data_IF_720979046990
#
_entry.id   IF_720979046990
#
_cell.length_a   1.000
_cell.length_b   1.000
_cell.length_c   1.000
_cell.angle_alpha   90.00
_cell.angle_beta   90.00
_cell.angle_gamma   90.00
#
_symmetry.space_group_name_H-M   'P 1'
#
loop_
_entity.id
_entity.type
_entity.pdbx_description
1 polymer ?
#
# COMPACT_ATOMS: atom_id res chain seq x y z
N UNK A 1 -16.22 10.56 26.77
CA UNK A 1 -16.79 11.11 26.02
C UNK A 1 -17.66 10.00 25.70
N UNK A 2 -17.79 8.94 24.89
CA UNK A 2 -18.40 7.50 24.48
C UNK A 2 -20.01 7.67 25.46
N UNK A 3 -19.78 7.65 27.02
CA UNK A 3 -20.79 7.64 27.89
C UNK A 3 -21.72 9.10 27.61
N UNK A 4 -21.27 10.19 27.67
CA UNK A 4 -21.85 11.57 27.51
C UNK A 4 -22.92 11.47 26.15
N UNK A 5 -22.34 11.20 25.15
CA UNK A 5 -22.71 10.82 23.73
C UNK A 5 -23.47 9.44 22.92
N UNK A 6 -23.48 8.48 23.96
CA UNK A 6 -24.57 7.55 24.25
C UNK A 6 -25.88 7.80 25.10
N UNK A 7 -25.90 8.15 26.22
CA UNK A 7 -26.62 9.43 26.94
C UNK A 7 -27.37 10.35 26.51
N UNK A 8 -27.04 11.46 25.63
CA UNK A 8 -27.72 12.17 24.80
C UNK A 8 -28.55 11.87 23.75
N UNK A 9 -28.12 10.29 23.79
CA UNK A 9 -28.49 10.09 22.14
C UNK A 9 -29.91 9.26 22.54
N UNK A 10 -29.47 8.48 24.08
CA UNK A 10 -31.03 8.32 24.83
C UNK A 10 -32.23 9.06 25.14
N UNK A 11 -32.01 10.15 25.57
CA UNK A 11 -32.43 11.69 26.38
C UNK A 11 -33.38 11.50 24.47
N UNK A 12 -32.84 11.88 23.05
CA UNK A 12 -33.05 12.40 22.53
C UNK A 12 -33.79 11.44 22.02
N UNK A 13 -33.99 10.14 22.09
CA UNK A 13 -34.78 9.36 21.68
C UNK A 13 -35.85 8.97 22.26
N UNK A 14 -35.82 9.11 23.59
CA UNK A 14 -36.97 9.30 24.70
C UNK A 14 -37.15 10.32 23.92
N UNK A 15 -37.16 11.64 23.73
CA UNK A 15 -37.96 12.94 24.08
C UNK A 15 -38.68 12.84 22.19
N UNK A 16 -37.83 12.22 21.23
CA UNK A 16 -38.27 11.76 20.00
C UNK A 16 -39.62 10.50 20.37
N UNK A 17 -39.63 9.63 21.05
CA UNK A 17 -40.56 8.67 21.68
C UNK A 17 -41.87 9.69 22.31
N UNK A 18 -41.64 10.50 23.11
CA UNK A 18 -42.54 11.15 23.94
C UNK A 18 -43.17 11.92 22.92
N UNK A 19 -42.57 12.95 22.16
CA UNK A 19 -43.39 14.20 20.90
C UNK A 19 -44.32 13.36 20.12
N UNK A 20 -43.77 12.16 19.59
CA UNK A 20 -44.60 10.60 18.90
C UNK A 20 -45.66 10.48 19.73
N UNK A 21 -45.72 10.53 21.33
CA UNK A 21 -46.70 9.51 21.44
C UNK A 21 -47.51 10.98 22.02
N UNK A 22 -47.26 11.87 22.36
CA UNK A 22 -47.85 13.11 22.78
C UNK A 22 -48.87 13.34 21.14
N UNK A 23 -48.10 13.67 19.93
CA UNK A 23 -48.70 14.28 18.97
C UNK A 23 -49.78 13.27 18.67
N UNK A 24 -50.35 11.67 18.91
CA UNK A 24 -50.76 10.80 18.67
C UNK A 24 -52.60 11.12 19.70
N UNK A 25 -52.01 11.89 20.56
CA UNK A 25 -52.49 12.35 21.53
C UNK A 25 -53.37 13.77 22.17
N UNK A 26 -54.46 13.93 21.27
CA UNK A 26 -55.66 14.78 22.14
C UNK A 26 -55.09 16.54 21.82
N UNK A 27 -55.34 16.97 20.41
CA UNK A 27 -55.47 18.09 20.42
C UNK A 27 -57.10 18.20 20.13
N UNK A 28 -57.99 19.04 21.52
CA UNK A 28 -58.95 19.59 21.44
C UNK A 28 -60.34 18.36 21.02
N UNK A 29 -60.41 17.88 21.96
CA UNK A 29 -62.46 17.12 21.50
C UNK A 29 -62.83 18.10 22.84
N UNK A 30 -62.26 18.85 23.54
CA UNK A 30 -62.73 19.14 24.77
C UNK A 30 -63.66 20.81 24.34
N UNK A 31 -63.11 21.86 23.07
CA UNK A 31 -63.99 22.72 23.01
C UNK A 31 -65.16 22.36 21.90
N UNK A 32 -65.42 21.19 21.63
CA UNK A 32 -66.40 20.62 20.87
C UNK A 32 -67.33 19.91 21.57
N UNK A 33 -67.18 19.57 22.28
CA UNK A 33 -67.93 18.92 23.58
C UNK A 33 -68.90 19.91 24.34
N UNK A 34 -68.91 21.33 24.18
CA UNK A 34 -69.54 21.58 25.11
C UNK A 34 -70.99 22.14 24.82
N UNK A 35 -70.97 22.26 22.89
CA UNK A 35 -71.88 22.27 22.40
C UNK A 35 -72.77 21.31 21.41
N UNK A 36 -72.41 19.96 21.48
CA UNK A 36 -72.94 18.49 21.69
C UNK A 36 -74.19 18.12 22.47
N UNK A 37 -74.89 17.89 21.89
CA UNK A 37 -76.46 17.22 22.60
C UNK A 37 -75.55 15.83 23.06
N UNK A 38 -76.20 15.05 24.05
CA UNK A 38 -75.63 14.30 25.06
C UNK A 38 -75.33 13.23 23.95
N UNK A 39 -76.40 12.82 22.85
CA UNK A 39 -76.31 11.52 22.14
C UNK A 39 -75.13 11.74 20.91
N UNK A 40 -74.69 12.83 20.43
CA UNK A 40 -73.81 12.97 19.34
C UNK A 40 -72.41 13.16 20.24
N UNK A 41 -72.41 13.12 21.49
CA UNK A 41 -71.18 13.28 21.98
C UNK A 41 -71.07 11.10 22.37
N UNK A 42 -72.17 10.67 22.40
CA UNK A 42 -71.62 9.37 22.61
C UNK A 42 -71.67 8.39 21.30
N UNK A 43 -72.09 9.35 20.34
CA UNK A 43 -71.64 8.55 18.76
C UNK A 43 -70.30 9.09 18.33
N UNK A 44 -69.61 10.11 18.38
CA UNK A 44 -68.18 10.28 18.20
C UNK A 44 -67.61 9.36 19.56
N UNK A 45 -67.52 9.60 20.61
CA UNK A 45 -67.21 8.62 21.59
C UNK A 45 -66.91 7.35 21.35
N UNK A 46 -68.06 6.63 21.04
CA UNK A 46 -67.83 5.57 20.03
C UNK A 46 -67.15 4.91 18.87
N UNK A 47 -67.22 5.93 18.17
CA UNK A 47 -66.51 6.14 16.38
C UNK A 47 -64.95 6.10 16.59
N UNK A 48 -64.65 7.25 17.81
CA UNK A 48 -63.13 7.29 18.27
C UNK A 48 -62.60 5.95 19.04
N UNK A 49 -63.24 5.03 19.54
CA UNK A 49 -62.72 4.14 20.32
C UNK A 49 -62.58 3.09 19.31
N UNK A 50 -63.73 2.59 18.44
CA UNK A 50 -63.31 1.41 17.27
C UNK A 50 -62.67 1.62 16.44
N UNK A 51 -62.41 3.28 15.76
CA UNK A 51 -61.26 3.42 15.24
C UNK A 51 -60.06 3.64 15.37
N UNK A 52 -59.54 3.67 16.71
CA UNK A 52 -58.83 3.67 17.68
C UNK A 52 -58.05 2.20 17.89
N UNK A 53 -59.01 1.51 17.74
CA UNK A 53 -58.69 -0.43 18.02
C UNK A 53 -58.35 -1.06 16.98
N UNK A 54 -58.79 -0.81 15.83
CA UNK A 54 -58.77 -0.83 14.19
C UNK A 54 -57.28 -0.97 14.03
N UNK A 55 -56.81 0.28 14.38
CA UNK A 55 -55.65 1.64 14.06
C UNK A 55 -54.28 0.97 14.89
N UNK A 56 -54.63 0.03 16.02
CA UNK A 56 -53.82 -1.11 16.71
C UNK A 56 -53.99 -2.30 16.45
N UNK A 57 -54.15 -2.70 15.20
CA UNK A 57 -54.36 -3.69 14.63
C UNK A 57 -55.39 -5.00 15.40
N UNK A 58 -56.39 -4.75 16.08
CA UNK A 58 -57.33 -5.67 16.68
C UNK A 58 -57.91 -6.69 15.95
N UNK A 59 -57.96 -8.00 16.61
CA UNK A 59 -58.62 -8.71 15.17
C UNK A 59 -60.22 -8.47 15.11
N UNK A 60 -60.54 -7.73 16.29
CA UNK A 60 -62.03 -7.95 16.46
C UNK A 60 -62.88 -6.84 15.42
N UNK A 61 -62.00 -5.58 14.91
CA UNK A 61 -62.68 -4.88 14.42
C UNK A 61 -61.90 -4.54 13.18
N UNK A 62 -62.19 -5.68 11.90
CA UNK A 62 -61.14 -5.18 10.91
C UNK A 62 -61.77 -3.79 9.89
N UNK A 63 -62.77 -3.40 10.13
CA UNK A 63 -62.67 -2.18 9.28
C UNK A 63 -62.98 -1.24 10.14
N UNK A 64 -61.98 -0.05 9.77
CA UNK A 64 -62.28 1.44 10.28
C UNK A 64 -63.76 1.99 10.18
N UNK A 65 -64.20 1.65 9.40
CA UNK A 65 -65.80 2.45 9.45
C UNK A 65 -66.92 1.53 9.82
N UNK A 66 -67.80 1.96 10.72
CA UNK A 66 -69.16 1.52 11.65
C UNK A 66 -70.04 1.61 10.84
N UNK A 67 -70.88 0.55 11.03
CA UNK A 67 -72.39 0.90 10.08
C UNK A 67 -73.48 1.54 11.15
N UNK A 68 -74.48 2.08 10.73
CA UNK A 68 -75.20 2.78 11.53
C UNK A 68 -75.92 1.62 13.12
N UNK A 69 -76.23 0.92 12.18
CA UNK A 69 -76.72 -0.53 12.84
C UNK A 69 -76.19 -1.01 13.89
N UNK A 70 -74.59 -1.28 13.77
CA UNK A 70 -73.73 -1.66 14.57
C UNK A 70 -73.84 -0.51 15.42
N UNK A 71 -73.31 1.08 15.48
CA UNK A 71 -73.57 2.17 16.48
C UNK A 71 -74.43 1.87 16.73
N UNK A 72 -75.98 2.07 16.60
CA UNK A 72 -77.43 1.90 17.87
C UNK A 72 -77.09 0.73 18.73
N UNK A 73 -76.79 -0.66 18.08
CA UNK A 73 -76.83 -1.77 19.19
C UNK A 73 -75.84 -1.60 20.21
N UNK A 74 -74.30 -0.59 19.83
CA UNK A 74 -73.35 -0.20 21.39
C UNK A 74 -73.89 0.77 22.41
N UNK A 75 -74.26 1.29 21.60
CA UNK A 75 -75.01 2.60 22.35
C UNK A 75 -76.34 2.52 22.94
N UNK A 76 -76.74 1.15 23.35
CA UNK A 76 -77.96 0.79 23.57
C UNK A 76 -79.54 1.89 23.08
N UNK A 77 -79.52 2.99 22.16
CA UNK A 77 -80.27 3.69 22.18
C UNK A 77 -81.53 3.22 21.68
N UNK A 78 -82.44 2.94 22.05
CA UNK A 78 -83.85 2.72 21.54
C UNK A 78 -84.89 4.28 22.53
N UNK A 79 -85.23 4.87 20.71
CA UNK A 79 -85.25 4.52 19.79
C UNK A 79 -84.37 4.99 18.76
N UNK A 80 -84.01 4.60 17.85
CA UNK A 80 -83.15 4.80 16.25
C UNK A 80 -83.41 6.37 15.94
N UNK A 81 -84.46 7.04 15.86
CA UNK A 81 -84.88 8.67 16.29
C UNK A 81 -83.58 9.12 16.37
N UNK A 82 -83.43 8.78 17.65
CA UNK A 82 -82.34 9.68 18.64
C UNK A 82 -80.50 9.67 17.70
N UNK A 83 -80.24 8.92 17.51
CA UNK A 83 -79.14 8.82 16.29
C UNK A 83 -79.54 9.41 14.77
N UNK A 84 -80.83 9.35 14.75
CA UNK A 84 -80.98 10.16 13.46
C UNK A 84 -80.74 11.84 13.87
N UNK A 85 -81.12 12.24 14.69
CA UNK A 85 -81.34 13.24 15.13
C UNK A 85 -79.79 14.03 15.30
N UNK A 86 -79.09 12.89 15.92
CA UNK A 86 -77.74 13.39 16.21
C UNK A 86 -76.86 13.45 14.81
N UNK A 87 -77.26 12.68 13.73
CA UNK A 87 -76.35 12.87 12.19
C UNK A 87 -77.19 14.07 11.40
N UNK A 88 -78.39 14.21 11.98
CA UNK A 88 -79.02 15.76 11.47
C UNK A 88 -78.11 16.79 11.68
N UNK A 89 -78.35 16.79 12.75
CA UNK A 89 -77.07 18.26 13.62
C UNK A 89 -75.96 18.03 12.94
N UNK A 90 -75.08 16.89 12.76
CA UNK A 90 -73.84 16.89 12.47
C UNK A 90 -73.80 17.50 11.09
N UNK A 91 -74.86 16.84 10.42
CA UNK A 91 -74.43 17.66 9.04
C UNK A 91 -75.20 18.45 8.78
N UNK A 92 -76.06 19.47 9.56
CA UNK A 92 -76.48 20.93 9.35
C UNK A 92 -74.96 21.81 9.78
N UNK A 93 -74.30 21.07 11.00
CA UNK A 93 -72.95 22.41 11.57
C UNK A 93 -72.58 22.47 10.22
N UNK A 94 -72.23 21.03 9.40
CA UNK A 94 -70.87 21.58 8.77
C UNK A 94 -69.33 21.68 8.68
N UNK A 95 -69.31 21.19 9.94
CA UNK A 95 -67.37 21.07 10.66
C UNK A 95 -67.39 20.11 11.12
N UNK A 96 -65.72 19.98 10.99
CA UNK A 96 -65.46 18.72 11.38
C UNK A 96 -65.37 18.63 12.84
N UNK A 97 -66.75 17.83 13.16
CA UNK A 97 -66.59 17.16 14.49
C UNK A 97 -66.25 15.96 15.31
N UNK A 98 -64.96 15.52 14.21
CA UNK A 98 -64.40 14.41 15.22
C UNK A 98 -64.78 13.27 14.45
N UNK A 99 -65.66 13.37 13.71
CA UNK A 99 -67.18 11.93 12.83
C UNK A 99 -66.92 11.98 11.44
N UNK A 100 -66.65 11.59 10.43
CA UNK A 100 -66.89 11.54 8.90
C UNK A 100 -68.04 10.60 8.42
N UNK A 101 -69.01 11.08 7.99
CA UNK A 101 -69.57 10.48 7.25
C UNK A 101 -69.60 10.16 5.93
N UNK A 102 -69.89 8.51 6.00
CA UNK A 102 -69.17 8.09 4.74
C UNK A 102 -70.98 7.38 4.16
N UNK A 103 -71.03 7.92 2.81
CA UNK A 103 -72.42 7.58 1.94
C UNK A 103 -71.78 6.09 1.20
N UNK A 104 -72.96 5.92 0.10
CA UNK A 104 -72.92 4.73 -0.87
C UNK A 104 -71.35 5.14 -1.98
N UNK A 105 -71.05 6.16 -1.81
CA UNK A 105 -69.78 6.42 -2.48
C UNK A 105 -68.77 7.33 -1.17
N UNK A 106 -67.52 7.04 -1.50
CA UNK A 106 -66.90 6.83 -0.17
C UNK A 106 -66.28 8.90 -0.62
N UNK A 107 -66.62 9.27 -1.84
CA UNK A 107 -65.78 10.92 -2.01
C UNK A 107 -66.94 11.89 -2.05
N UNK A 108 -67.77 11.33 -1.82
CA UNK A 108 -69.13 12.68 -1.85
C UNK A 108 -69.68 13.29 -0.72
N UNK A 109 -69.79 14.57 -0.07
CA UNK A 109 -70.44 14.49 0.73
C UNK A 109 -72.06 14.63 1.02
N UNK A 110 -72.14 14.31 2.22
CA UNK A 110 -73.60 13.43 2.29
C UNK A 110 -74.31 14.84 3.16
N UNK A 111 -76.07 14.67 2.22
CA UNK A 111 -76.66 15.84 2.25
C UNK A 111 -77.81 15.35 3.27
N UNK A 112 -78.18 14.07 3.20
CA UNK A 112 -79.34 13.62 3.66
C UNK A 112 -78.95 12.24 4.67
N UNK A 113 -79.35 12.13 6.00
CA UNK A 113 -79.12 10.86 6.82
C UNK A 113 -79.34 9.88 6.15
N UNK A 114 -80.02 9.42 5.50
CA UNK A 114 -80.70 8.55 4.87
C UNK A 114 -79.82 7.99 3.98
N UNK A 115 -78.60 8.61 3.37
CA UNK A 115 -77.79 8.23 2.71
C UNK A 115 -75.94 8.00 3.33
N UNK A 116 -76.70 8.34 4.77
CA UNK A 116 -75.27 7.68 5.42
C UNK A 116 -75.41 5.88 5.39
N UNK A 117 -73.92 5.86 4.94
CA UNK A 117 -74.32 4.19 5.30
C UNK A 117 -72.98 3.40 6.36
N UNK A 118 -72.36 4.58 6.23
CA UNK A 118 -70.87 3.88 7.47
C UNK A 118 -70.40 5.51 8.25
N UNK A 119 -69.81 4.93 9.38
CA UNK A 119 -69.51 6.18 10.00
C UNK A 119 -68.07 5.87 10.39
N UNK A 120 -67.10 7.12 10.17
CA UNK A 120 -65.56 6.73 10.54
C UNK A 120 -65.44 8.05 11.02
N UNK A 121 -64.43 8.02 12.50
CA UNK A 121 -63.76 9.24 13.39
C UNK A 121 -62.67 9.72 12.64
N UNK A 122 -62.68 11.00 12.14
CA UNK A 122 -61.45 11.56 12.14
C UNK A 122 -60.22 11.72 12.77
N UNK A 123 -60.12 11.10 14.60
CA UNK A 123 -59.69 11.59 15.35
C UNK A 123 -59.04 10.13 16.30
N UNK A 124 -58.77 9.01 16.42
CA UNK A 124 -59.13 7.64 17.09
C UNK A 124 -58.49 7.84 18.02
N UNK A 125 -59.12 7.05 18.87
CA UNK A 125 -58.49 6.94 20.57
C UNK A 125 -58.07 5.66 20.31
N UNK A 126 -56.61 6.12 20.37
CA UNK A 126 -55.80 4.50 20.25
C UNK A 126 -55.14 4.98 22.39
N UNK A 127 -54.77 3.36 22.61
CA UNK A 127 -54.68 3.40 23.64
C UNK A 127 -53.13 3.39 23.78
N UNK A 128 -52.41 3.42 25.00
CA UNK A 128 -51.21 4.21 25.71
C UNK A 128 -49.97 3.02 24.63
N UNK A 129 -49.83 1.55 25.10
CA UNK A 129 -49.71 0.77 24.60
C UNK A 129 -49.47 0.89 23.14
N UNK A 130 -50.55 0.69 22.51
CA UNK A 130 -50.60 0.82 20.67
C UNK A 130 -49.89 2.50 20.25
N UNK A 131 -50.04 3.34 21.11
CA UNK A 131 -49.07 4.48 20.62
C UNK A 131 -47.81 4.35 20.87
N UNK A 132 -46.83 3.28 21.81
CA UNK A 132 -45.93 3.35 22.40
C UNK A 132 -45.17 2.32 21.53
N UNK A 133 -46.08 0.74 20.88
CA UNK A 133 -45.42 0.46 19.81
C UNK A 133 -45.13 0.80 19.06
N UNK A 134 -46.08 1.62 18.16
CA UNK A 134 -45.81 2.57 16.86
C UNK A 134 -45.29 2.99 16.71
N UNK A 135 -45.02 4.27 17.76
CA UNK A 135 -43.78 4.80 17.76
C UNK A 135 -42.38 4.74 18.17
N UNK A 136 -42.26 3.43 19.00
CA UNK A 136 -40.94 2.43 19.02
C UNK A 136 -40.76 2.20 17.77
N UNK A 137 -41.01 1.28 17.32
CA UNK A 137 -41.01 0.30 15.78
C UNK A 137 -40.38 1.39 14.73
N UNK A 138 -41.28 3.04 14.57
CA UNK A 138 -40.53 3.92 13.72
C UNK A 138 -40.03 3.97 14.11
N UNK A 139 -39.59 4.63 15.50
CA UNK A 139 -38.09 5.38 15.66
C UNK A 139 -36.94 4.49 15.48
N UNK A 140 -37.18 3.21 15.82
CA UNK A 140 -35.90 2.05 15.59
C UNK A 140 -35.66 2.29 13.96
N UNK A 141 -36.93 1.71 13.20
CA UNK A 141 -36.30 1.69 11.88
C UNK A 141 -36.19 3.17 11.18
N UNK A 142 -36.52 3.91 11.41
CA UNK A 142 -35.82 4.80 10.99
C UNK A 142 -34.53 5.48 11.03
N UNK A 143 -34.33 5.06 12.42
CA UNK A 143 -32.96 4.81 12.80
C UNK A 143 -31.86 4.13 12.20
N UNK A 144 -32.36 2.63 12.13
CA UNK A 144 -31.74 1.49 11.56
C UNK A 144 -31.24 2.23 10.21
N UNK A 145 -32.59 2.51 9.46
CA UNK A 145 -32.50 3.06 8.08
C UNK A 145 -31.38 4.59 7.79
N UNK A 146 -31.30 5.43 8.68
CA UNK A 146 -29.79 6.12 8.74
C UNK A 146 -28.68 5.57 9.05
N UNK A 147 -28.40 4.95 10.39
CA UNK A 147 -27.47 3.97 10.80
C UNK A 147 -26.75 2.96 9.12
N UNK A 148 -28.01 2.41 8.25
CA UNK A 148 -27.25 1.72 7.18
C UNK A 148 -26.73 2.26 6.08
N UNK A 149 -27.05 3.90 5.95
CA UNK A 149 -26.86 4.85 5.04
C UNK A 149 -25.64 5.32 5.74
N UNK A 150 -25.51 5.90 7.16
CA UNK A 150 -24.05 5.87 7.19
C UNK A 150 -23.04 5.04 7.05
N UNK A 151 -23.22 3.77 7.57
CA UNK A 151 -21.98 2.32 7.72
C UNK A 151 -21.55 2.58 5.43
N UNK A 152 -22.89 2.77 5.11
CA UNK A 152 -22.42 2.56 3.24
C UNK A 152 -21.53 4.13 2.69
N UNK A 153 -22.02 5.10 3.52
CA UNK A 153 -21.14 5.74 3.09
C UNK A 153 -19.74 6.03 3.36
N UNK A 154 -19.33 5.52 5.24
CA UNK A 154 -18.17 4.97 5.20
C UNK A 154 -17.51 4.70 4.36
N UNK A 155 -17.59 3.01 4.24
CA UNK A 155 -17.60 1.84 3.12
C UNK A 155 -17.44 2.24 1.88
N UNK A 156 -18.16 3.27 1.24
CA UNK A 156 -18.08 4.15 0.22
C UNK A 156 -16.22 4.84 0.07
N UNK A 157 -16.70 5.35 1.17
CA UNK A 157 -15.81 6.80 1.23
C UNK A 157 -14.18 6.08 1.72
N UNK A 158 -14.01 5.12 2.56
CA UNK A 158 -12.82 4.16 2.72
C UNK A 158 -12.63 3.49 1.56
N UNK A 159 -13.57 2.89 0.69
CA UNK A 159 -12.60 2.33 -0.70
C UNK A 159 -12.12 3.50 -1.56
N UNK A 160 -12.69 4.64 -1.64
CA UNK A 160 -12.22 5.75 -2.37
C UNK A 160 -10.85 5.75 -2.19
N UNK A 161 -10.95 6.05 -0.70
CA UNK A 161 -9.51 6.65 -0.35
C UNK A 161 -8.50 5.46 -0.85
N UNK A 162 -8.84 4.58 -0.52
CA UNK A 162 -7.72 2.99 -0.75
C UNK A 162 -7.37 2.90 -2.48
N UNK A 163 -8.25 2.95 -3.34
CA UNK A 163 -8.41 3.31 -4.57
C UNK A 163 -7.28 4.34 -4.36
N UNK A 164 -7.51 5.78 -4.34
CA UNK A 164 -6.95 6.72 -4.47
C UNK A 164 -5.24 6.99 -3.82
N UNK A 165 -4.69 6.25 -2.83
CA UNK A 165 -3.55 6.06 -2.16
C UNK A 165 -2.84 4.60 -2.83
N UNK A 166 -3.67 3.71 -3.42
CA UNK A 166 -3.37 2.77 -5.08
C UNK A 166 -2.58 3.37 -6.16
N UNK A 167 -3.06 4.33 -6.74
CA UNK A 167 -2.87 5.46 -7.58
C UNK A 167 -1.99 6.06 -7.23
N UNK A 168 -2.04 6.80 -6.42
CA UNK A 168 -0.48 7.64 -5.69
C UNK A 168 0.88 6.72 -5.65
N UNK A 169 0.79 5.71 -4.48
CA UNK A 169 1.39 5.05 -4.95
C UNK A 169 2.15 4.25 -6.51
N UNK A 170 1.18 3.95 -6.57
CA UNK A 170 1.61 3.60 -8.25
C UNK A 170 2.50 4.38 -8.64
N UNK A 171 1.87 5.25 -9.15
CA UNK A 171 2.43 6.43 -9.50
C UNK A 171 3.51 6.66 -9.28
N UNK A 172 3.92 7.08 -8.09
CA UNK A 172 5.04 7.04 -7.60
C UNK A 172 6.22 6.25 -8.32
N UNK A 173 6.06 4.57 -7.33
CA UNK A 173 6.48 3.06 -8.24
C UNK A 173 6.99 3.80 -9.55
N UNK A 174 6.22 3.76 -10.05
CA UNK A 174 6.40 4.00 -12.19
C UNK A 174 7.63 4.92 -12.00
N UNK A 175 7.29 6.25 -11.58
CA UNK A 175 8.00 7.41 -11.54
C UNK A 175 9.71 6.81 -11.17
N UNK A 176 9.57 6.22 -10.10
CA UNK A 176 11.22 5.31 -9.43
C UNK A 176 11.82 4.60 -11.00
N UNK A 177 11.01 3.72 -11.27
CA UNK A 177 11.57 3.08 -12.24
C UNK A 177 12.08 3.94 -13.38
N UNK A 178 10.94 4.20 -13.74
CA UNK A 178 11.67 5.16 -15.12
C UNK A 178 12.98 6.29 -14.73
N UNK A 179 13.47 6.84 -13.56
CA UNK A 179 14.39 7.40 -12.86
C UNK A 179 15.67 6.15 -13.33
N UNK A 180 15.81 5.26 -12.60
CA UNK A 180 16.31 4.59 -12.44
C UNK A 180 16.86 3.77 -14.32
N UNK A 181 15.96 3.54 -14.87
CA UNK A 181 16.01 3.49 -16.28
C UNK A 181 16.56 4.36 -16.97
N UNK A 182 16.74 5.33 -16.52
CA UNK A 182 17.76 6.51 -16.98
C UNK A 182 19.12 6.52 -16.69
N UNK A 183 19.09 6.80 -15.42
CA UNK A 183 20.14 6.48 -14.79
C UNK A 183 21.13 5.59 -15.42
N UNK A 184 20.89 3.92 -15.08
CA UNK A 184 20.98 2.62 -15.52
C UNK A 184 21.39 3.16 -17.17
N UNK A 185 20.87 3.55 -17.96
CA UNK A 185 20.99 3.88 -19.54
C UNK A 185 22.55 4.36 -19.83
N UNK A 186 22.35 5.74 -18.83
CA UNK A 186 23.17 6.36 -18.72
C UNK A 186 24.58 5.84 -17.89
N UNK A 187 24.29 5.21 -16.98
CA UNK A 187 25.88 4.42 -16.60
C UNK A 187 26.08 3.41 -17.78
N UNK A 188 25.68 2.66 -18.39
CA UNK A 188 26.06 1.71 -19.72
C UNK A 188 26.12 2.89 -20.92
N UNK A 189 26.05 3.52 -21.00
CA UNK A 189 26.58 4.87 -22.08
C UNK A 189 27.76 5.41 -21.42
N UNK A 190 28.07 5.92 -20.23
CA UNK A 190 29.18 6.18 -19.49
C UNK A 190 30.47 5.36 -19.69
N UNK A 191 29.75 3.98 -19.36
CA UNK A 191 30.81 2.58 -19.73
C UNK A 191 31.41 2.66 -21.06
N UNK A 192 30.91 2.76 -22.23
CA UNK A 192 31.16 2.95 -23.43
C UNK A 192 32.02 3.53 -23.63
N UNK A 193 31.49 5.22 -23.65
CA UNK A 193 31.83 6.17 -23.68
C UNK A 193 32.58 7.09 -22.36
N UNK A 194 34.20 7.25 -22.60
CA UNK A 194 35.42 7.25 -21.66
C UNK A 194 34.73 9.10 -21.57
N UNK A 195 34.59 9.34 -22.21
CA UNK A 195 34.39 10.70 -22.49
C UNK A 195 32.70 11.65 -21.80
N UNK A 196 32.26 10.78 -21.30
CA UNK A 196 30.92 10.85 -20.69
C UNK A 196 31.36 10.85 -19.28
N UNK A 197 30.93 11.96 -18.84
CA UNK A 197 30.56 12.26 -17.11
C UNK A 197 29.79 11.37 -16.06
N UNK A 198 30.20 10.55 -15.39
CA UNK A 198 29.32 9.70 -14.65
C UNK A 198 28.20 10.13 -13.70
N UNK A 199 28.17 11.47 -14.32
CA UNK A 199 27.04 11.72 -12.93
C UNK A 199 26.10 12.62 -14.00
N UNK A 200 24.47 12.91 -13.58
CA UNK A 200 23.44 13.48 -13.70
C UNK A 200 22.38 14.51 -12.79
N UNK A 201 22.68 15.58 -13.23
CA UNK A 201 21.70 16.76 -12.95
C UNK A 201 20.54 16.28 -12.74
N UNK A 202 19.77 16.28 -11.24
CA UNK A 202 18.22 15.85 -10.92
C UNK A 202 17.62 16.89 -11.90
N UNK A 203 17.86 18.10 -12.27
CA UNK A 203 16.86 19.02 -12.96
C UNK A 203 16.96 18.19 -14.62
N UNK A 204 17.80 17.68 -15.05
CA UNK A 204 17.90 17.04 -16.44
C UNK A 204 17.49 16.11 -16.62
N UNK A 205 17.60 15.38 -15.43
CA UNK A 205 16.71 13.74 -15.30
C UNK A 205 15.15 14.18 -15.49
N UNK A 206 14.75 15.11 -14.43
CA UNK A 206 13.29 15.46 -13.95
C UNK A 206 12.93 15.61 -15.72
N UNK A 207 13.63 16.90 -16.57
CA UNK A 207 13.17 17.29 -17.78
C UNK A 207 13.23 16.28 -19.33
N UNK A 208 13.91 15.45 -19.00
CA UNK A 208 13.78 14.16 -20.15
C UNK A 208 12.53 13.30 -19.25
N UNK A 209 12.10 13.12 -18.40
CA UNK A 209 10.65 12.35 -17.78
C UNK A 209 9.84 12.86 -17.62
N UNK A 210 9.51 14.09 -17.63
CA UNK A 210 8.32 15.35 -17.40
C UNK A 210 8.32 16.66 -18.22
N UNK A 211 7.41 16.41 -19.68
CA UNK A 211 7.16 17.38 -20.43
C UNK A 211 7.01 18.57 -19.48
N UNK A 212 7.19 19.65 -19.93
CA UNK A 212 6.80 20.86 -18.85
C UNK A 212 5.89 21.26 -19.00
N UNK A 213 4.64 20.64 -19.62
CA UNK A 213 2.96 21.03 -19.69
C UNK A 213 2.52 20.17 -18.35
N UNK A 214 3.43 18.80 -17.82
CA UNK A 214 2.80 18.27 -16.73
C UNK A 214 3.53 18.16 -15.20
N UNK A 215 5.03 19.11 -15.45
CA UNK A 215 5.19 19.41 -14.23
C UNK A 215 4.50 20.14 -12.79
N UNK A 216 3.74 20.54 -13.18
CA UNK A 216 2.57 21.35 -12.42
C UNK A 216 1.84 20.20 -11.35
N UNK A 217 1.32 18.81 -12.25
CA UNK A 217 0.08 17.75 -11.93
C UNK A 217 1.44 16.95 -11.42
N UNK A 218 2.56 16.37 -11.69
CA UNK A 218 3.16 15.52 -11.48
C UNK A 218 4.53 16.11 -10.42
N UNK A 219 4.33 17.54 -9.85
CA UNK A 219 5.62 17.98 -8.78
C UNK A 219 5.15 16.94 -7.49
N UNK A 220 4.05 16.66 -7.06
CA UNK A 220 3.64 16.01 -6.23
C UNK A 220 4.41 14.21 -6.10
N UNK A 221 4.14 13.84 -7.05
CA UNK A 221 4.78 12.66 -7.52
C UNK A 221 6.30 12.17 -7.46
N UNK A 222 6.71 13.42 -8.44
CA UNK A 222 8.43 13.30 -8.20
C UNK A 222 8.79 13.71 -6.87
N UNK A 223 8.26 14.32 -5.96
CA UNK A 223 8.89 15.36 -4.77
C UNK A 223 9.42 13.66 -3.51
N UNK A 224 7.67 13.11 -3.99
CA UNK A 224 7.82 11.56 -3.05
C UNK A 224 8.75 10.56 -3.54
N UNK A 225 8.76 10.39 -5.03
CA UNK A 225 9.89 9.85 -5.84
C UNK A 225 11.29 9.84 -4.94
N UNK A 226 11.77 11.10 -5.83
CA UNK A 226 12.78 11.42 -4.94
C UNK A 226 13.00 11.27 -3.36
N UNK A 227 12.33 11.34 -2.72
CA UNK A 227 12.35 10.97 -1.09
C UNK A 227 12.73 9.55 -1.14
N UNK A 228 11.60 9.13 -1.73
CA UNK A 228 11.51 7.88 -1.65
C UNK A 228 13.09 6.87 -2.15
N UNK A 229 13.40 7.08 -3.09
CA UNK A 229 14.80 7.50 -4.31
C UNK A 229 15.95 7.61 -3.20
N UNK A 230 16.48 8.09 -2.58
CA UNK A 230 17.12 8.42 -1.66
C UNK A 230 17.21 7.51 -0.24
N UNK A 231 16.20 7.40 0.33
CA UNK A 231 15.29 6.43 1.27
C UNK A 231 16.10 5.51 1.49
N UNK A 232 15.68 4.78 0.25
CA UNK A 232 15.60 3.23 -0.27
C UNK A 232 16.27 2.66 -0.82
N UNK A 233 16.80 3.22 -2.28
CA UNK A 233 17.52 2.76 -3.67
C UNK A 233 19.18 3.07 -3.10
N UNK A 234 19.69 1.95 -3.14
CA UNK A 234 21.06 2.03 -2.43
C UNK A 234 22.16 2.52 -3.74
N UNK A 235 21.75 2.44 -4.92
CA UNK A 235 22.39 2.19 -6.27
C UNK A 235 22.44 3.20 -7.13
N UNK A 236 21.50 4.46 -6.37
CA UNK A 236 22.00 5.85 -7.02
C UNK A 236 22.00 6.67 -5.76
N UNK A 237 23.46 7.17 -6.30
CA UNK A 237 23.78 8.06 -5.17
C UNK A 237 23.43 9.77 -5.21
N UNK A 238 23.19 10.67 -4.06
CA UNK A 238 22.81 12.06 -4.30
C UNK A 238 24.09 12.62 -4.01
N UNK A 239 24.59 13.33 -4.56
CA UNK A 239 25.74 14.61 -4.25
C UNK A 239 25.55 15.69 -4.92
N UNK A 240 26.56 16.64 -4.48
CA UNK A 240 26.49 18.03 -4.79
C UNK A 240 27.68 18.32 -5.53
N UNK A 241 27.56 18.65 -6.52
CA UNK A 241 28.43 18.88 -7.49
C UNK A 241 28.39 20.40 -8.21
N UNK A 242 29.69 20.75 -8.46
CA UNK A 242 30.17 22.37 -9.01
C UNK A 242 30.07 22.20 -10.08
N UNK A 243 28.99 22.29 -11.06
CA UNK A 243 28.78 22.34 -12.55
C UNK A 243 28.56 24.17 -13.07
N UNK A 244 30.10 24.55 -14.20
CA UNK A 244 29.81 25.91 -14.21
C UNK A 244 29.50 26.88 -13.65
N UNK A 245 30.45 26.59 -12.05
CA UNK A 245 30.50 27.48 -11.22
C UNK A 245 29.32 27.33 -10.18
N UNK A 246 28.00 27.39 -10.34
CA UNK A 246 27.60 27.15 -9.23
C UNK A 246 26.97 25.26 -8.68
N UNK A 247 26.45 25.18 -7.96
CA UNK A 247 26.56 23.62 -6.98
C UNK A 247 25.00 23.25 -7.31
N UNK A 248 25.23 21.95 -8.33
CA UNK A 248 23.70 21.30 -8.09
C UNK A 248 23.80 20.02 -7.79
N UNK A 249 22.57 19.50 -7.33
CA UNK A 249 22.16 18.10 -6.99
C UNK A 249 22.14 17.22 -8.47
N UNK A 250 23.14 16.25 -8.06
CA UNK A 250 23.48 15.46 -9.45
C UNK A 250 23.29 14.16 -8.63
N UNK A 251 23.07 12.94 -9.79
CA UNK A 251 22.99 11.62 -9.55
C UNK A 251 24.19 10.91 -9.96
N UNK A 252 24.49 10.07 -9.36
CA UNK A 252 25.51 9.19 -10.13
C UNK A 252 25.09 7.91 -9.58
N UNK A 253 24.90 6.64 -10.63
CA UNK A 253 25.38 5.33 -10.56
C UNK A 253 26.17 4.60 -9.90
N UNK A 254 25.99 3.70 -8.85
CA UNK A 254 27.09 2.69 -8.11
C UNK A 254 27.42 1.92 -8.74
N UNK A 255 26.19 1.08 -9.00
CA UNK A 255 26.18 -0.64 -9.49
C UNK A 255 27.17 -0.63 -10.17
N UNK A 256 28.35 -1.68 -9.68
CA UNK A 256 29.49 -2.50 -10.89
C UNK A 256 28.04 -2.98 -11.86
N UNK A 257 28.81 -2.89 -13.18
CA UNK A 257 28.58 -3.89 -14.05
C UNK A 257 29.50 -5.05 -13.85
N UNK A 258 28.25 -6.28 -13.98
CA UNK A 258 28.88 -7.53 -14.27
C UNK A 258 29.24 -8.15 -15.19
N UNK A 259 29.53 -7.08 -16.39
CA UNK A 259 30.68 -7.33 -17.18
C UNK A 259 32.30 -6.88 -16.57
N UNK A 260 32.32 -7.89 -15.65
CA UNK A 260 34.25 -8.17 -16.05
C UNK A 260 34.04 -8.44 -17.52
N UNK A 261 34.07 -7.77 -18.53
CA UNK A 261 34.36 -7.97 -19.43
C UNK A 261 35.58 -8.85 -19.83
N UNK A 262 35.79 -9.50 -20.67
CA UNK A 262 36.57 -10.77 -21.43
C UNK A 262 38.11 -10.02 -21.63
N UNK A 263 38.77 -9.34 -20.75
CA UNK A 263 39.50 -8.07 -20.45
C UNK A 263 39.95 -7.31 -19.23
N UNK A 264 39.25 -7.70 -18.38
CA UNK A 264 39.12 -7.22 -16.87
C UNK A 264 40.24 -8.79 -16.78
N UNK A 265 41.68 -8.05 -16.53
CA UNK A 265 42.92 -9.02 -15.91
C UNK A 265 41.93 -9.11 -14.24
N UNK A 266 42.01 -10.59 -13.88
CA UNK A 266 42.36 -10.96 -12.79
C UNK A 266 42.54 -10.38 -11.87
N UNK A 267 42.37 -8.85 -11.37
CA UNK A 267 43.61 -8.75 -10.90
C UNK A 267 43.52 -8.59 -9.40
N UNK A 268 44.78 -8.59 -8.51
CA UNK A 268 44.84 -8.80 -7.02
C UNK A 268 44.21 -7.32 -6.53
N UNK A 269 43.13 -7.90 -5.59
CA UNK A 269 42.52 -6.49 -4.85
C UNK A 269 43.22 -6.66 -3.26
N UNK A 270 44.02 -6.68 -2.85
CA UNK A 270 45.24 -6.79 -1.99
C UNK A 270 44.34 -7.57 -0.95
N UNK A 271 44.91 -7.36 0.30
CA UNK A 271 44.67 -8.67 1.72
C UNK A 271 43.37 -8.26 2.57
N UNK A 272 42.51 -8.78 2.67
CA UNK A 272 40.97 -9.07 3.10
C UNK A 272 41.45 -8.12 4.87
N UNK A 273 42.04 -8.87 5.51
CA UNK A 273 42.48 -8.68 7.06
C UNK A 273 44.11 -9.06 6.96
N UNK A 274 44.95 -8.23 8.23
CA UNK A 274 45.85 -8.87 8.67
C UNK A 274 46.52 -9.61 8.62
N UNK A 275 47.59 -10.55 8.44
CA UNK A 275 47.77 -12.15 9.05
C UNK A 275 48.02 -11.59 10.12
N UNK A 276 47.03 -12.39 11.50
CA UNK A 276 47.94 -12.90 12.64
C UNK A 276 47.49 -14.18 13.15
N UNK A 277 48.04 -14.20 14.30
CA UNK A 277 48.08 -15.48 15.15
C UNK A 277 46.34 -16.32 14.74
N UNK A 278 45.41 -15.18 14.69
CA UNK A 278 43.81 -15.63 14.74
C UNK A 278 43.43 -16.22 13.64
N UNK A 279 44.00 -16.01 12.46
CA UNK A 279 43.43 -16.01 11.41
C UNK A 279 45.04 -16.99 10.12
N UNK A 280 45.73 -17.05 11.02
CA UNK A 280 46.61 -17.97 10.31
C UNK A 280 47.99 -18.14 11.11
N UNK A 281 48.12 -20.02 10.89
CA UNK A 281 49.03 -20.93 11.75
C UNK A 281 50.95 -19.81 11.38
N UNK A 282 51.46 -20.04 12.92
CA UNK A 282 52.48 -19.43 13.20
C UNK A 282 53.40 -18.94 12.42
N UNK A 283 53.51 -21.00 12.19
CA UNK A 283 54.83 -21.99 11.46
C UNK A 283 53.85 -22.72 10.24
N UNK A 284 54.60 -22.31 8.90
CA UNK A 284 54.58 -23.43 8.12
C UNK A 284 54.75 -25.02 8.34
N UNK A 285 53.70 -25.13 8.50
CA UNK A 285 53.73 -26.93 8.72
C UNK A 285 53.76 -28.04 8.14
N UNK A 286 53.88 -27.79 6.79
CA UNK A 286 54.04 -28.33 5.58
C UNK A 286 54.21 -27.50 4.09
N UNK A 287 55.07 -28.46 3.43
CA UNK A 287 55.81 -27.40 1.93
C UNK A 287 54.23 -27.91 0.81
N UNK A 288 53.28 -28.00 1.53
CA UNK A 288 51.87 -27.96 0.76
C UNK A 288 50.89 -27.39 0.58
N UNK A 289 50.32 -26.69 0.04
CA UNK A 289 49.60 -25.41 0.02
C UNK A 289 48.43 -26.00 -0.82
N UNK A 290 47.17 -25.52 0.11
CA UNK A 290 45.51 -25.81 -1.15
C UNK A 290 45.05 -24.56 -0.82
N UNK A 291 45.07 -24.05 -2.33
CA UNK A 291 44.08 -22.48 -2.80
C UNK A 291 42.82 -22.69 -2.75
N UNK A 292 41.96 -22.05 -2.46
CA UNK A 292 40.50 -22.38 -2.77
C UNK A 292 40.15 -21.21 -3.30
N UNK A 293 39.16 -21.26 -4.05
CA UNK A 293 38.42 -20.07 -4.04
C UNK A 293 38.81 -19.20 -5.28
N UNK A 294 39.89 -19.58 -6.24
CA UNK A 294 40.29 -18.85 -7.37
C UNK A 294 39.82 -18.97 -8.19
N UNK A 295 38.85 -19.70 -8.23
CA UNK A 295 37.68 -19.69 -9.94
C UNK A 295 36.75 -20.61 -9.13
N UNK A 296 36.10 -20.17 -10.67
CA UNK A 296 34.40 -20.93 -10.53
C UNK A 296 34.37 -22.10 -11.34
N UNK A 297 34.33 -22.94 -11.93
CA UNK A 297 34.15 -24.21 -12.57
C UNK A 297 32.90 -23.81 -13.77
N UNK A 298 32.22 -23.71 -13.47
CA UNK A 298 30.66 -23.48 -14.48
C UNK A 298 30.65 -21.93 -14.71
N UNK A 299 31.99 -21.00 -14.68
CA UNK A 299 31.72 -19.94 -14.92
C UNK A 299 33.13 -19.86 -16.60
N UNK A 300 34.34 -20.76 -15.86
CA UNK A 300 34.96 -20.42 -17.23
C UNK A 300 35.24 -21.17 -18.13
N UNK A 301 35.15 -20.45 -19.36
CA UNK A 301 34.67 -21.33 -20.71
C UNK A 301 35.72 -21.53 -21.07
N UNK A 302 36.72 -22.50 -21.47
CA UNK A 302 37.65 -22.69 -22.83
C UNK A 302 38.24 -23.85 -22.18
N UNK A 303 39.19 -24.12 -22.91
CA UNK A 303 40.35 -25.62 -22.52
C UNK A 303 41.86 -25.00 -22.23
N UNK A 304 41.99 -23.71 -21.86
CA UNK A 304 43.10 -23.01 -21.06
C UNK A 304 43.01 -21.99 -20.14
N UNK A 305 41.87 -22.12 -19.08
CA UNK A 305 42.01 -21.02 -18.13
C UNK A 305 42.61 -21.43 -16.78
N UNK A 306 42.75 -22.51 -16.99
CA UNK A 306 43.54 -23.07 -15.73
C UNK A 306 45.33 -22.78 -15.98
N UNK A 307 45.46 -22.36 -17.04
CA UNK A 307 46.90 -21.71 -17.30
C UNK A 307 47.56 -20.33 -16.82
N UNK A 308 45.58 -19.18 -17.04
CA UNK A 308 46.06 -18.37 -16.56
C UNK A 308 45.88 -18.22 -15.59
N UNK A 309 45.19 -19.21 -14.38
CA UNK A 309 45.35 -19.43 -13.31
C UNK A 309 46.54 -19.86 -12.33
N UNK A 310 47.37 -20.53 -13.34
CA UNK A 310 48.91 -20.94 -12.86
C UNK A 310 49.78 -19.74 -12.88
N UNK A 311 49.55 -18.66 -14.18
CA UNK A 311 50.06 -17.76 -14.18
C UNK A 311 49.87 -16.64 -13.22
N UNK A 312 48.78 -16.30 -12.98
CA UNK A 312 48.30 -14.98 -12.26
C UNK A 312 49.34 -16.07 -10.40
N UNK A 313 49.25 -17.19 -10.24
CA UNK A 313 49.64 -17.46 -8.92
C UNK A 313 51.39 -16.94 -8.91
N UNK A 314 51.75 -17.44 -10.37
CA UNK A 314 53.34 -17.33 -10.33
C UNK A 314 53.67 -15.83 -10.76
N UNK A 315 52.78 -14.71 -10.88
CA UNK A 315 53.31 -14.02 -10.84
C UNK A 315 53.12 -13.28 -9.67
N UNK A 316 52.02 -13.52 -8.61
CA UNK A 316 51.93 -13.13 -7.50
C UNK A 316 53.26 -13.63 -6.37
N UNK A 317 53.54 -14.87 -6.65
CA UNK A 317 54.38 -15.28 -6.03
C UNK A 317 55.94 -15.14 -6.76
N UNK A 318 56.09 -14.18 -7.50
CA UNK A 318 57.12 -13.99 -8.12
C UNK A 318 58.40 -14.11 -7.60
N UNK A 319 57.98 -13.26 -6.20
CA UNK A 319 59.74 -12.92 -5.07
C UNK A 319 60.08 -14.30 -4.19
N UNK A 320 59.39 -15.33 -4.52
CA UNK A 320 59.30 -16.87 -4.36
C UNK A 320 59.67 -18.02 -5.41
N UNK A 321 60.91 -18.65 -5.05
CA UNK A 321 61.40 -19.29 -6.04
C UNK A 321 61.25 -20.93 -5.38
N UNK A 322 60.46 -20.79 -4.49
CA UNK A 322 60.24 -22.29 -4.15
C UNK A 322 59.04 -23.10 -4.65
N UNK A 323 58.55 -22.57 -5.60
CA UNK A 323 57.18 -23.35 -6.27
C UNK A 323 57.38 -24.40 -7.41
N UNK A 324 57.40 -25.54 -7.23
CA UNK A 324 58.13 -26.63 -8.03
C UNK A 324 56.84 -27.24 -8.95
N UNK A 325 55.64 -27.50 -8.48
CA UNK A 325 54.62 -27.63 -8.97
C UNK A 325 52.96 -27.43 -8.36
N UNK A 326 52.12 -27.42 -9.71
CA UNK A 326 51.12 -26.66 -9.77
C UNK A 326 49.84 -27.57 -10.50
N UNK A 327 49.14 -27.93 -9.27
CA UNK A 327 47.88 -28.78 -10.49
C UNK A 327 46.57 -28.04 -10.06
N UNK A 328 45.87 -27.79 -10.64
CA UNK A 328 44.00 -27.09 -10.76
C UNK A 328 43.49 -28.81 -11.13
N UNK A 329 42.58 -28.64 -10.25
CA UNK A 329 41.63 -29.53 -10.21
C UNK A 329 40.57 -29.21 -10.80
N UNK A 330 40.00 -29.40 -12.08
CA UNK A 330 38.89 -28.63 -12.85
C UNK A 330 37.74 -29.39 -12.74
N UNK A 331 37.28 -30.47 -11.65
CA UNK A 331 36.05 -30.73 -10.87
C UNK A 331 35.89 -30.53 -9.74
N UNK A 332 36.55 -29.67 -9.01
CA UNK A 332 36.47 -28.91 -7.89
C UNK A 332 37.22 -27.49 -7.61
N UNK A 333 36.29 -26.87 -6.85
CA UNK A 333 36.44 -25.65 -6.69
C UNK A 333 38.10 -24.79 -6.22
N UNK A 334 38.95 -26.43 -6.00
CA UNK A 334 40.09 -26.16 -5.24
C UNK A 334 41.27 -26.39 -5.91
N UNK A 335 42.18 -25.76 -5.66
CA UNK A 335 43.43 -26.20 -6.41
C UNK A 335 44.79 -26.36 -5.15
N UNK A 336 45.57 -27.14 -5.54
CA UNK A 336 46.98 -27.46 -4.42
C UNK A 336 47.96 -27.51 -5.23
N UNK A 337 48.69 -26.68 -4.44
CA UNK A 337 50.49 -26.88 -4.84
C UNK A 337 51.79 -27.47 -3.72
N UNK A 338 52.84 -27.34 -4.51
CA UNK A 338 53.97 -27.63 -3.41
C UNK A 338 54.60 -26.27 -3.55
N UNK A 339 54.94 -25.71 -2.17
CA UNK A 339 55.88 -25.02 -2.48
C UNK A 339 56.14 -25.02 -0.27
N UNK A 340 57.95 -24.72 -0.37
CA UNK A 340 58.37 -24.64 0.87
C UNK A 340 58.78 -23.19 0.70
N UNK A 341 58.51 -23.08 2.49
CA UNK A 341 58.76 -21.72 3.75
C UNK A 341 57.86 -20.26 3.04
N UNK A 342 56.77 -19.82 3.90
CA UNK A 342 56.66 -18.85 4.06
C UNK A 342 55.80 -17.77 2.96
N UNK A 343 55.50 -18.22 1.59
CA UNK A 343 55.18 -17.34 0.42
C UNK A 343 53.32 -17.36 0.26
N UNK A 344 52.44 -17.85 1.36
CA UNK A 344 51.28 -17.91 0.53
C UNK A 344 50.14 -18.08 1.45
N UNK A 345 50.36 -17.60 2.98
CA UNK A 345 49.78 -17.58 4.06
C UNK A 345 48.70 -16.33 3.94
N UNK A 346 48.95 -15.80 2.67
CA UNK A 346 47.40 -14.68 2.35
C UNK A 346 46.04 -15.16 1.73
N UNK A 347 45.49 -14.83 3.09
CA UNK A 347 43.88 -14.55 1.79
C UNK A 347 43.52 -13.55 0.97
N UNK A 348 43.54 -13.79 -0.47
CA UNK A 348 43.37 -13.01 -1.36
C UNK A 348 42.30 -12.83 -1.79
N UNK A 349 41.51 -11.22 -2.31
CA UNK A 349 40.48 -11.34 -3.10
C UNK A 349 40.77 -11.55 -4.54
N UNK A 350 40.08 -12.65 -5.37
CA UNK A 350 40.19 -12.25 -6.79
C UNK A 350 38.84 -12.72 -7.30
N UNK A 351 38.22 -11.57 -8.14
CA UNK A 351 37.38 -11.18 -8.54
C UNK A 351 35.92 -11.49 -7.44
N UNK A 352 36.45 -10.61 -6.45
CA UNK A 352 35.30 -10.13 -5.35
C UNK A 352 34.89 -11.21 -4.66
N UNK A 353 35.60 -12.53 -4.61
CA UNK A 353 35.93 -13.96 -4.07
C UNK A 353 37.07 -14.14 -3.08
N UNK A 354 37.17 -14.39 -1.70
CA UNK A 354 38.00 -13.99 -0.64
C UNK A 354 38.86 -15.89 -1.29
N UNK A 355 39.73 -15.39 -1.45
CA UNK A 355 40.50 -16.93 -1.68
C UNK A 355 41.23 -17.29 -0.23
N UNK A 356 41.60 -18.75 0.01
CA UNK A 356 41.74 -19.15 1.25
C UNK A 356 43.01 -20.32 0.98
N UNK A 357 44.32 -20.33 1.85
CA UNK A 357 45.13 -21.33 2.06
C UNK A 357 44.87 -22.08 3.17
N UNK A 358 45.21 -23.52 2.56
CA UNK A 358 45.24 -24.08 4.28
C UNK A 358 46.90 -25.43 3.95
N UNK A 359 47.45 -25.97 4.90
CA UNK A 359 48.55 -27.09 4.19
C UNK A 359 47.91 -28.23 4.48
N UNK A 360 48.30 -28.29 2.82
CA UNK A 360 48.07 -30.07 2.79
C UNK A 360 49.37 -30.97 3.48
N UNK A 361 49.62 -31.79 3.71
CA UNK A 361 50.22 -32.82 3.85
C UNK A 361 51.38 -33.78 2.69
N UNK A 362 52.26 -33.73 2.49
CA UNK A 362 53.49 -33.98 1.31
C UNK A 362 52.47 -35.70 0.55
N UNK A 363 52.73 -36.18 1.34
CA UNK A 363 52.19 -37.55 1.56
C UNK A 363 51.16 -37.78 0.63
N UNK A 364 49.59 -36.96 0.95
CA UNK A 364 48.44 -36.67 0.13
C UNK A 364 47.95 -36.10 -1.04
N UNK A 365 49.41 -35.49 -1.15
CA UNK A 365 49.40 -34.29 -2.18
C UNK A 365 50.36 -35.50 -3.39
N UNK A 366 51.25 -35.94 -3.07
CA UNK A 366 51.91 -37.25 -3.78
C UNK A 366 50.72 -38.36 -4.40
N UNK A 367 50.30 -38.69 -3.68
CA UNK A 367 49.17 -39.84 -3.54
C UNK A 367 47.96 -39.12 -5.18
N UNK A 368 47.77 -38.14 -5.22
CA UNK A 368 46.57 -37.34 -6.04
C UNK A 368 47.23 -36.62 -7.40
N UNK A 369 48.78 -36.53 -7.11
CA UNK A 369 49.88 -35.76 -8.33
C UNK A 369 50.61 -36.47 -8.44
N UNK A 370 50.81 -38.03 -8.61
CA UNK A 370 52.01 -38.53 -8.83
C UNK A 370 53.27 -37.72 -9.17
N UNK A 371 53.00 -37.04 -10.42
CA UNK A 371 54.14 -36.59 -11.09
C UNK A 371 54.56 -35.40 -10.53
N UNK A 372 53.86 -35.01 -9.26
CA UNK A 372 54.79 -33.99 -8.47
C UNK A 372 55.94 -34.36 -7.68
N UNK A 373 56.55 -36.06 -7.85
CA UNK A 373 57.68 -36.23 -6.66
C UNK A 373 58.90 -36.29 -8.17
N UNK A 374 58.76 -35.80 -8.87
CA UNK A 374 59.70 -35.67 -10.64
C UNK A 374 59.74 -34.04 -10.36
N UNK A 375 59.31 -33.52 -9.92
CA UNK A 375 59.38 -32.08 -9.82
C UNK A 375 60.46 -31.04 -8.81
N UNK A 376 61.57 -31.02 -9.17
CA UNK A 376 62.55 -30.28 -8.43
C UNK A 376 62.43 -29.04 -9.03
N UNK A 377 62.72 -28.89 -10.35
CA UNK A 377 62.95 -27.26 -11.02
C UNK A 377 61.54 -26.42 -10.51
N UNK A 378 62.02 -24.89 -10.52
CA UNK A 378 61.29 -23.84 -9.58
C UNK A 378 60.65 -23.04 -11.32
N UNK A 379 59.32 -23.24 -10.38
CA UNK A 379 58.43 -22.55 -11.87
C UNK A 379 58.43 -21.01 -11.96
N UNK A 380 58.55 -20.26 -13.05
CA UNK A 380 58.08 -18.99 -12.86
C UNK A 380 57.02 -18.81 -14.12
N UNK A 381 56.64 -17.09 -13.25
CA UNK A 381 55.62 -16.68 -14.43
C UNK A 381 56.11 -16.05 -15.86
N UNK A 382 55.39 -16.90 -16.86
CA UNK A 382 55.82 -16.28 -18.35
C UNK A 382 55.57 -14.72 -18.74
N UNK A 383 56.81 -14.31 -19.03
CA UNK A 383 56.58 -12.69 -18.61
C UNK A 383 55.62 -11.83 -19.99
N UNK A 384 54.92 -12.54 -20.51
CA UNK A 384 54.16 -12.19 -21.71
C UNK A 384 52.97 -11.59 -20.99
N UNK A 385 52.73 -10.28 -20.42
CA UNK A 385 51.59 -9.25 -19.96
C UNK A 385 52.03 -7.45 -19.59
N UNK A 386 53.59 -7.74 -19.88
CA UNK A 386 54.45 -6.06 -20.28
C UNK A 386 54.81 -6.08 -21.43
N UNK A 387 53.40 -5.85 -22.44
CA UNK A 387 53.56 -5.03 -23.80
C UNK A 387 52.53 -4.09 -24.18
N UNK A 388 51.59 -3.33 -23.10
CA UNK A 388 50.59 -2.68 -23.69
C UNK A 388 50.54 -0.98 -22.91
N UNK A 389 51.87 -0.04 -23.02
CA UNK A 389 51.78 0.44 -22.28
C UNK A 389 52.75 1.74 -22.96
N UNK A 390 51.70 2.57 -23.27
CA UNK A 390 52.05 4.17 -23.70
C UNK A 390 53.52 4.32 -24.68
N UNK A 391 52.70 4.61 -25.82
CA UNK A 391 53.67 5.05 -26.62
C UNK A 391 53.30 6.51 -26.36
N UNK A 392 53.45 7.47 -25.69
CA UNK A 392 54.25 9.26 -25.24
C UNK A 392 55.43 9.59 -24.77
N UNK A 393 56.58 9.04 -25.63
CA UNK A 393 57.73 9.78 -25.37
C UNK A 393 57.93 11.43 -25.35
N UNK A 394 57.49 11.99 -24.33
CA UNK A 394 57.69 13.25 -24.97
C UNK A 394 59.50 13.83 -25.52
N UNK A 395 59.54 13.59 -26.58
CA UNK A 395 60.84 14.02 -27.57
C UNK A 395 60.82 15.66 -26.70
N UNK A 396 61.58 15.70 -25.94
CA UNK A 396 62.45 16.87 -26.32
C UNK A 396 63.39 16.81 -26.66
N UNK A 397 63.49 17.68 -28.01
CA UNK A 397 64.95 17.82 -28.95
C UNK A 397 65.79 19.11 -27.73
N UNK A 398 67.04 18.79 -27.79
CA UNK A 398 68.03 20.03 -27.91
C UNK A 398 67.97 20.51 -29.06
N UNK A 399 67.87 21.31 -29.62
CA UNK A 399 68.48 22.21 -30.40
C UNK A 399 69.11 23.25 -30.27
N UNK A 400 70.75 23.14 -29.88
CA UNK A 400 72.18 24.03 -29.97
C UNK A 400 72.10 24.85 -31.51
N UNK A 401 71.95 26.18 -31.30
CA UNK A 401 72.22 27.02 -32.22
C UNK A 401 72.70 28.38 -31.78
N UNK A 402 73.91 28.61 -32.14
CA UNK A 402 74.68 29.98 -31.07
C UNK A 402 74.60 31.30 -31.69
N UNK A 403 74.58 31.91 -30.75
CA UNK A 403 75.39 33.22 -30.76
C UNK A 403 74.34 34.26 -31.16
N UNK A 404 75.27 35.88 -31.19
CA UNK A 404 75.33 36.27 -29.54
C UNK A 404 74.45 37.92 -29.23
N UNK A 405 74.62 38.47 -28.56
CA UNK A 405 74.25 39.74 -28.21
C UNK A 405 73.67 40.41 -27.20
N UNK A 406 74.56 41.45 -26.55
CA UNK A 406 74.30 42.63 -25.87
C UNK A 406 73.16 42.54 -24.39
N UNK A 407 73.87 42.42 -22.78
CA UNK A 407 73.93 43.81 -21.92
C UNK A 407 74.83 43.81 -21.39
#
# INVERSE_FOLDING_TARGET
MFLLTAACLFFVLLGLMYLRMRGSGAMEVDSVSEYLPIWSVKVVAFNLVITGQHDCGDPNHPNRSVSIDEASEYLLVHPHSLINESLDWIIQKGQDVGVRLVGAAPDEPVTEVSAIARLESTHPKMSFTCRFRRAFFTIINRVLLIAVACVWSVVCYVKYRWRRDEVETRQMYDMVERIIDVMKTHGEACQENQDLQPYLPIPHVRDSLVQPQDRRKMKKVWERAVSFLSANESRIRTETQRIGGADFLVWRWIQPSLNCDKGSSKVWQGKAFPLDRRNSPPNSLTPCLKIRNMFDPVMEVGENWDLAIREAILEKCSDNDGIVHIAVDKTSREFKSVTPESACNDCFCSTGKLVTVKYLRLDRYHQRFPQAQGCSTPLKASGLATGVTNTTAHLQHHSAAGSPGFS
#
